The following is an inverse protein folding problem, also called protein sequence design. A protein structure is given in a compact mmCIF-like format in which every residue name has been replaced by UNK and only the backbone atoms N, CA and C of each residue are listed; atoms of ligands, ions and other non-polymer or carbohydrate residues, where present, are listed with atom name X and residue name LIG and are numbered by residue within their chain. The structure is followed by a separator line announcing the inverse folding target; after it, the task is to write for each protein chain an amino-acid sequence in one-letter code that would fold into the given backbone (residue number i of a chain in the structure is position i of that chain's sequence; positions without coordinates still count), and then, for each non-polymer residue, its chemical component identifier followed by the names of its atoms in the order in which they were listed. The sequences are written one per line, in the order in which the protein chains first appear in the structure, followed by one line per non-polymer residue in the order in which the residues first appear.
data_IF_362647294731
#
_entry.id   IF_362647294731
#
_cell.length_a   1.000
_cell.length_b   1.000
_cell.length_c   1.000
_cell.angle_alpha   90.00
_cell.angle_beta   90.00
_cell.angle_gamma   90.00
#
_symmetry.space_group_name_H-M   'P 1'
#
loop_
_entity.id
_entity.type
_entity.pdbx_description
1 polymer ?
#
# COMPACT_ATOMS: atom_id res chain seq x y z
N UNK A 1 2.69 4.63 8.32
CA UNK A 1 1.80 5.26 7.59
C UNK A 1 0.56 5.08 8.50
N UNK A 2 -0.24 6.13 8.40
CA UNK A 2 -1.41 5.71 9.04
C UNK A 2 -3.23 5.17 7.99
N UNK A 3 -3.80 5.16 8.44
CA UNK A 3 -4.96 4.94 7.86
C UNK A 3 -6.08 5.80 7.10
N UNK A 4 -5.38 6.96 7.34
CA UNK A 4 -6.04 8.08 6.39
C UNK A 4 -4.89 8.12 5.36
N UNK A 5 -3.87 7.98 5.62
CA UNK A 5 -3.15 8.13 4.26
C UNK A 5 -3.31 7.05 3.84
N UNK A 6 -3.61 5.91 3.50
CA UNK A 6 -3.75 4.67 3.24
C UNK A 6 -5.42 4.92 2.21
N UNK A 7 -6.44 5.42 3.25
CA UNK A 7 -7.03 5.93 2.22
C UNK A 7 -7.63 6.90 1.16
N UNK A 8 -6.38 7.83 1.56
CA UNK A 8 -6.06 8.88 0.67
C UNK A 8 -5.80 8.61 -0.79
N UNK A 9 -4.83 7.68 -0.50
CA UNK A 9 -4.09 6.73 -1.64
C UNK A 9 -4.51 5.74 -1.98
N UNK A 10 -5.37 5.43 -2.06
CA UNK A 10 -5.97 3.93 -1.90
C UNK A 10 -6.08 3.42 -3.32
N UNK A 11 -6.38 4.76 -4.34
CA UNK A 11 -6.20 3.98 -5.94
C UNK A 11 -4.62 3.67 -6.01
N UNK A 12 -3.44 3.84 -5.19
CA UNK A 12 -2.08 3.35 -5.30
C UNK A 12 -1.76 1.95 -4.54
N UNK A 13 -2.34 1.79 -3.34
CA UNK A 13 -2.13 0.92 -2.48
C UNK A 13 -3.33 -0.49 -3.12
N UNK A 14 -4.13 -0.10 -4.00
CA UNK A 14 -5.06 -0.98 -4.42
C UNK A 14 -4.74 -2.41 -4.56
N UNK A 15 -3.78 -2.02 -5.77
CA UNK A 15 -3.29 -3.27 -6.53
C UNK A 15 -2.36 -3.97 -5.23
N UNK A 16 -1.60 -3.12 -4.43
CA UNK A 16 -1.12 -3.74 -3.19
C UNK A 16 -1.78 -4.60 -2.59
N UNK A 17 -3.14 -4.41 -2.17
CA UNK A 17 -4.05 -5.30 -1.33
C UNK A 17 -4.27 -6.39 -2.25
N UNK A 18 -4.72 -6.43 -3.07
CA UNK A 18 -4.85 -7.54 -3.88
C UNK A 18 -3.67 -8.40 -4.30
N UNK A 19 -2.57 -8.00 -4.03
CA UNK A 19 -1.86 -8.64 -4.38
C UNK A 19 -1.37 -9.55 -3.20
N UNK A 20 -1.43 -9.23 -2.18
CA UNK A 20 -1.01 -10.10 -1.00
C UNK A 20 -2.76 -10.62 -0.61
N UNK A 21 -3.46 -10.04 -1.16
CA UNK A 21 -5.05 -11.13 -0.78
C UNK A 21 -5.39 -11.48 -1.83
N UNK A 22 -5.44 -12.24 -2.35
CA UNK A 22 -5.85 -12.74 -3.71
C UNK A 22 -7.30 -13.00 -3.98
N UNK A 23 -7.81 -13.31 -2.51
CA UNK A 23 -8.91 -13.70 -2.50
C UNK A 23 -9.78 -12.56 -2.83
N UNK A 24 -9.25 -11.60 -2.45
CA UNK A 24 -10.54 -10.31 -2.72
C UNK A 24 -10.38 -9.57 -3.77
N UNK A 25 -11.89 -9.51 -4.60
CA UNK A 25 -12.13 -8.95 -5.67
C UNK A 25 -12.12 -7.84 -5.73
N UNK A 26 -12.25 -6.88 -7.11
CA UNK A 26 -12.09 -6.00 -7.53
C UNK A 26 -13.12 -5.04 -6.85
N UNK A 27 -14.66 -5.63 -6.93
CA UNK A 27 -15.80 -5.10 -6.05
C UNK A 27 -15.28 -4.77 -4.67
N UNK A 28 -14.78 -6.04 -3.80
CA UNK A 28 -14.39 -5.64 -2.26
C UNK A 28 -13.25 -4.37 -2.47
N UNK A 29 -12.90 -4.75 -3.52
CA UNK A 29 -11.40 -3.66 -2.94
C UNK A 29 -12.42 -2.24 -2.80
N UNK A 30 -12.96 -2.08 -3.77
CA UNK A 30 -13.80 -0.89 -3.96
C UNK A 30 -14.45 -0.61 -2.44
N UNK A 31 -15.37 -1.35 -2.02
CA UNK A 31 -16.07 -1.41 -0.50
C UNK A 31 -15.20 -0.99 0.05
N UNK A 32 -14.03 -1.55 0.32
CA UNK A 32 -12.65 -1.68 0.92
C UNK A 32 -12.04 0.02 1.30
N UNK A 33 -11.90 0.55 0.10
CA UNK A 33 -11.83 2.09 0.05
C UNK A 33 -10.61 2.71 0.75
N UNK A 34 -9.75 1.97 1.32
CA UNK A 34 -8.25 2.25 2.15
C UNK A 34 -9.20 2.25 3.59
N UNK A 35 -10.37 2.01 3.91
CA UNK A 35 -10.84 1.87 5.79
C UNK A 35 -10.32 0.66 5.99
N UNK A 36 -9.94 0.64 7.32
CA UNK A 36 -8.67 -0.48 7.77
C UNK A 36 -10.25 -1.32 8.27
N UNK A 37 -11.29 -0.74 8.96
CA UNK A 37 -12.09 -1.95 9.31
C UNK A 37 -13.00 -2.30 8.25
N UNK A 38 -13.15 -1.89 6.87
CA UNK A 38 -14.14 -2.54 5.94
C UNK A 38 -12.70 -3.76 5.57
N UNK A 39 -11.36 -3.26 5.78
CA UNK A 39 -10.39 -4.40 4.88
C UNK A 39 -10.69 -5.30 6.16
N UNK A 40 -10.44 -4.96 7.37
CA UNK A 40 -10.64 -6.38 8.26
C UNK A 40 -11.67 -7.30 8.14
N UNK A 41 -13.24 -6.45 7.97
CA UNK A 41 -13.76 -7.44 7.80
C UNK A 41 -14.41 -7.85 6.30
N UNK A 42 -13.51 -7.80 5.15
CA UNK A 42 -13.22 -8.78 4.16
C UNK A 42 -12.50 -9.44 4.34
N UNK A 43 -11.35 -9.36 4.89
CA UNK A 43 -10.27 -10.63 5.50
C UNK A 43 -10.88 -12.14 6.25
N UNK A 44 -12.25 -11.67 7.25
CA UNK A 44 -13.01 -12.19 7.76
C UNK A 44 -13.63 -12.62 7.08
N UNK A 45 -14.39 -12.50 5.89
CA UNK A 45 -14.86 -12.99 5.30
C UNK A 45 -14.40 -13.90 4.06
N UNK A 46 -13.43 -13.57 3.31
CA UNK A 46 -13.15 -14.60 2.56
C UNK A 46 -11.98 -15.43 2.91
N UNK A 47 -11.52 -15.05 4.38
CA UNK A 47 -10.40 -16.49 4.84
C UNK A 47 -10.55 -16.49 6.51
N UNK A 48 -12.11 -16.24 6.45
CA UNK A 48 -12.16 -16.76 7.70
C UNK A 48 -11.19 -17.01 9.03
N UNK A 49 -10.54 -15.69 8.72
CA UNK A 49 -10.14 -15.31 10.38
C UNK A 49 -10.60 -14.90 11.32
N UNK A 50 -10.44 -14.90 12.25
CA UNK A 50 -10.99 -14.09 13.61
C UNK A 50 -10.77 -12.77 13.54
N UNK A 51 -11.45 -12.05 14.35
CA UNK A 51 -10.91 -10.46 14.60
C UNK A 51 -9.67 -10.10 14.36
N UNK A 52 -9.31 -10.57 15.43
CA UNK A 52 -7.75 -9.90 16.00
C UNK A 52 -6.80 -10.60 14.80
N UNK A 53 -6.86 -11.62 14.28
CA UNK A 53 -5.85 -12.32 13.31
C UNK A 53 -6.51 -11.08 12.21
N UNK A 54 -7.03 -10.83 11.72
CA UNK A 54 -7.70 -9.95 10.77
C UNK A 54 -7.32 -8.40 10.88
N UNK A 55 -7.08 -8.16 11.86
CA UNK A 55 -6.80 -6.68 12.56
C UNK A 55 -5.52 -6.90 12.18
N UNK A 56 -4.59 -7.80 13.13
CA UNK A 56 -3.37 -7.43 12.71
C UNK A 56 -2.69 -7.44 11.29
N UNK A 57 -3.24 -8.11 10.42
CA UNK A 57 -2.88 -8.59 9.42
C UNK A 57 -2.72 -7.19 8.64
N UNK A 58 -4.07 -6.64 8.68
CA UNK A 58 -4.51 -5.50 8.04
C UNK A 58 -3.10 -4.46 8.89
N UNK A 59 -3.06 -4.24 10.24
CA UNK A 59 -2.00 -3.52 10.45
C UNK A 59 -0.67 -3.93 10.10
N UNK A 60 0.13 -4.92 10.09
CA UNK A 60 1.12 -5.40 9.46
C UNK A 60 1.29 -4.70 7.92
N UNK A 61 0.19 -4.82 7.11
CA UNK A 61 0.16 -4.44 5.49
C UNK A 61 0.57 -3.32 5.50
N UNK A 62 -0.06 -2.14 6.31
CA UNK A 62 0.24 -0.79 6.45
C UNK A 62 1.74 -0.50 6.87
N UNK A 63 2.04 -1.44 8.13
CA UNK A 63 3.57 -0.81 8.41
C UNK A 63 4.61 -1.20 6.99
N UNK A 64 4.30 -2.21 6.41
CA UNK A 64 4.85 -2.63 5.37
C UNK A 64 5.14 -1.34 4.35
N UNK A 65 3.84 -1.17 3.73
CA UNK A 65 3.88 -0.15 3.31
C UNK A 65 4.85 1.31 3.30
N UNK A 66 4.52 1.80 4.74
CA UNK A 66 5.28 2.88 5.33
C UNK A 66 6.90 2.39 5.52
N UNK A 67 7.49 1.35 5.02
CA UNK A 67 9.12 0.64 4.99
C UNK A 67 9.62 0.94 3.79
N UNK A 68 8.43 0.40 2.96
CA UNK A 68 8.51 0.66 1.30
C UNK A 68 8.64 2.16 0.97
N UNK A 69 7.66 2.74 1.50
CA UNK A 69 8.08 4.17 1.08
C UNK A 69 8.83 5.32 1.45
N UNK A 70 9.33 4.95 2.32
CA UNK A 70 10.59 4.88 3.28
C UNK A 70 11.34 4.62 2.10
N UNK A 71 12.11 3.81 2.15
CA UNK A 71 13.28 3.01 0.99
C UNK A 71 13.24 3.38 -0.54
N UNK A 72 11.78 3.55 -1.35
CA UNK A 72 11.61 4.60 -2.71
C UNK A 72 12.37 5.70 -2.28
N UNK A 73 12.07 6.53 -1.15
CA UNK A 73 12.01 8.01 -0.86
C UNK A 73 13.90 8.12 -1.33
N UNK A 74 14.07 7.03 -0.06
CA UNK A 74 15.88 7.12 -0.16
C UNK A 74 16.35 6.82 -1.61
N UNK A 75 16.33 6.08 -2.31
CA UNK A 75 16.67 5.74 -3.36
C UNK A 75 16.90 6.78 -4.49
N UNK A 76 15.77 7.49 -4.46
CA UNK A 76 14.82 9.00 -4.91
C UNK A 76 16.51 9.75 -5.12
N UNK A 77 16.67 9.90 -3.58
CA UNK A 77 17.32 11.04 -3.24
C UNK A 77 18.32 10.85 -3.81
N UNK A 78 19.16 9.12 -4.00
CA UNK A 78 20.49 9.18 -4.07
C UNK A 78 20.93 9.44 -5.68
N UNK A 79 19.55 8.87 -6.31
CA UNK A 79 19.91 9.23 -7.86
C UNK A 79 19.48 10.39 -8.50
N UNK A 80 18.94 11.48 -7.73
CA UNK A 80 18.89 12.91 -8.06
C UNK A 80 20.42 13.73 -8.11
N UNK A 81 21.10 12.95 -7.41
CA UNK A 81 22.87 13.06 -7.25
C UNK A 81 23.16 13.11 -8.92
N UNK A 82 22.62 12.11 -9.23
CA UNK A 82 23.60 11.52 -10.58
C UNK A 82 22.63 11.96 -11.92
N UNK A 83 21.38 11.80 -11.77
CA UNK A 83 21.04 11.91 -12.57
C UNK A 83 19.67 12.98 -13.22
N UNK A 84 19.58 13.23 -12.77
CA UNK A 84 18.47 14.09 -13.30
C UNK A 84 19.23 14.15 -14.47
N UNK A 85 20.02 13.56 -14.53
CA UNK A 85 20.43 13.29 -15.11
C UNK A 85 19.92 12.87 -15.87
N UNK A 86 19.57 12.03 -15.76
CA UNK A 86 19.12 11.99 -16.92
C UNK A 86 17.83 12.43 -17.41
N UNK A 87 17.66 12.73 -16.79
CA UNK A 87 16.73 13.60 -17.23
C UNK A 87 16.70 14.75 -17.62
N UNK A 88 17.02 14.28 -17.36
CA UNK A 88 17.27 14.55 -17.34
C UNK A 88 17.92 14.50 -17.53
N UNK A 89 18.40 13.78 -17.72
CA UNK A 89 18.84 14.09 -17.53
C UNK A 89 18.76 14.40 -18.36
N UNK A 90 18.69 14.26 -18.55
CA UNK A 90 19.13 14.81 -19.01
C UNK A 90 18.77 15.25 -18.41
N UNK A 91 18.74 15.43 -18.69
CA UNK A 91 18.98 16.83 -18.49
C UNK A 91 18.94 16.94 -17.84
N UNK A 92 19.10 16.90 -18.03
CA UNK A 92 19.84 16.92 -17.48
C UNK A 92 19.56 17.05 -17.19
N UNK A 93 20.06 17.15 -17.61
CA UNK A 93 20.74 17.82 -17.74
C UNK A 93 20.45 18.30 -18.14
#
# INVERSE_FOLDING_TARGET
MNWDQVEGKWKQYKGKVKEKWGKLTDDDLDVIDGKRRQLVGKLQEHYGLAKDAAEKQADEFVSSLHAEDREAARQEGREEGRDQERARRAGQR
#
